data_IF_584234622700
#
_entry.id   IF_584234622700
#
_cell.length_a   1.000
_cell.length_b   1.000
_cell.length_c   1.000
_cell.angle_alpha   90.00
_cell.angle_beta   90.00
_cell.angle_gamma   90.00
#
_symmetry.space_group_name_H-M   'P 1'
#
loop_
_entity.id
_entity.type
_entity.pdbx_description
1 polymer ?
#
# COMPACT_ATOMS: atom_id res chain seq x y z
N UNK A 1 0.48 -25.26 -2.34
CA UNK A 1 0.01 -23.81 -2.61
C UNK A 1 0.75 -22.98 -3.99
N UNK A 2 0.30 -22.78 -5.20
CA UNK A 2 0.72 -22.66 -6.12
C UNK A 2 1.11 -20.75 -5.79
N UNK A 3 2.63 -20.23 -5.93
CA UNK A 3 2.57 -19.05 -5.38
C UNK A 3 2.62 -18.03 -7.02
N UNK A 4 2.75 -18.23 -8.00
CA UNK A 4 2.34 -17.72 -9.04
C UNK A 4 2.61 -19.02 -10.33
N UNK A 5 2.03 -18.39 -11.11
CA UNK A 5 2.26 -19.42 -12.51
C UNK A 5 2.82 -18.18 -13.54
N UNK A 6 3.73 -18.31 -14.92
CA UNK A 6 4.35 -17.69 -15.41
C UNK A 6 4.50 -17.80 -16.90
N UNK A 7 4.60 -17.23 -18.13
CA UNK A 7 4.86 -18.06 -19.29
C UNK A 7 5.14 -16.73 -20.03
N UNK A 8 6.18 -17.03 -20.54
CA UNK A 8 7.39 -16.02 -21.20
C UNK A 8 8.07 -14.97 -19.70
N UNK A 9 8.77 -14.09 -20.56
CA UNK A 9 9.27 -13.13 -19.62
C UNK A 9 8.83 -11.43 -20.31
N UNK A 10 9.27 -10.48 -19.57
CA UNK A 10 8.45 -8.85 -19.50
C UNK A 10 8.99 -8.62 -20.91
N UNK A 11 10.43 -9.09 -21.55
CA UNK A 11 11.36 -9.19 -22.54
C UNK A 11 10.31 -9.64 -24.04
N UNK A 12 9.50 -10.54 -24.00
CA UNK A 12 8.92 -11.53 -24.74
C UNK A 12 7.50 -10.41 -25.92
N UNK A 13 8.04 -11.33 -26.93
CA UNK A 13 5.90 -10.64 -27.59
C UNK A 13 4.86 -10.65 -26.80
N UNK A 14 5.29 -11.83 -25.90
CA UNK A 14 3.98 -11.99 -25.11
C UNK A 14 4.34 -12.66 -23.75
N UNK A 15 3.91 -12.13 -23.03
CA UNK A 15 4.19 -12.06 -21.44
C UNK A 15 3.06 -12.20 -20.11
N UNK A 16 2.58 -13.54 -19.57
CA UNK A 16 1.74 -13.37 -18.30
C UNK A 16 2.31 -13.70 -17.60
N UNK A 17 1.77 -13.08 -16.19
CA UNK A 17 1.82 -13.75 -14.87
C UNK A 17 0.81 -14.10 -13.79
N UNK A 18 0.46 -14.63 -12.95
CA UNK A 18 -1.17 -15.26 -12.69
C UNK A 18 -0.35 -15.62 -10.91
N UNK A 19 -1.00 -14.69 -9.98
CA UNK A 19 -0.65 -15.19 -8.71
C UNK A 19 -0.06 -13.80 -7.80
N UNK A 20 0.98 -14.02 -7.30
CA UNK A 20 1.71 -13.23 -6.47
C UNK A 20 2.66 -12.19 -7.54
N UNK A 21 2.28 -10.72 -7.60
CA UNK A 21 3.13 -10.12 -8.20
C UNK A 21 4.12 -9.27 -7.02
N UNK A 22 5.26 -9.05 -7.65
CA UNK A 22 6.76 -8.64 -7.01
C UNK A 22 6.95 -7.61 -7.47
N UNK A 23 7.52 -6.26 -7.47
CA UNK A 23 8.14 -5.44 -7.88
C UNK A 23 7.75 -5.32 -9.34
N UNK A 24 6.23 -4.97 -9.53
CA UNK A 24 5.65 -4.26 -10.46
C UNK A 24 6.14 -2.59 -10.52
N UNK A 25 6.91 -2.15 -11.69
CA UNK A 25 7.21 -0.88 -12.27
C UNK A 25 6.31 -0.65 -13.41
N UNK A 26 5.92 0.90 -13.84
CA UNK A 26 5.64 1.25 -14.89
C UNK A 26 6.57 2.59 -15.49
N UNK A 27 6.69 2.26 -16.68
CA UNK A 27 7.78 3.42 -17.32
C UNK A 27 9.22 3.55 -15.97
N UNK A 28 9.57 4.85 -16.22
CA UNK A 28 10.94 5.21 -14.99
C UNK A 28 9.94 4.93 -13.86
N UNK A 29 9.04 4.71 -13.53
CA UNK A 29 8.54 4.60 -11.86
C UNK A 29 7.31 5.86 -11.06
N UNK A 30 7.46 6.87 -11.99
CA UNK A 30 6.57 7.73 -11.50
C UNK A 30 5.55 7.53 -10.37
N UNK A 31 4.33 6.74 -11.13
CA UNK A 31 3.47 6.09 -10.29
C UNK A 31 3.44 4.76 -9.73
N UNK A 32 4.11 3.71 -10.49
CA UNK A 32 4.57 2.45 -9.98
C UNK A 32 5.67 2.08 -9.86
N UNK A 33 6.46 1.94 -8.77
CA UNK A 33 7.97 1.89 -8.67
C UNK A 33 8.12 0.67 -7.54
N UNK A 34 8.64 -0.67 -7.70
CA UNK A 34 8.30 -1.55 -7.07
C UNK A 34 7.62 -2.25 -6.60
N UNK A 35 5.89 -2.25 -7.23
CA UNK A 35 4.77 -2.44 -6.17
C UNK A 35 4.84 -4.38 -5.86
N UNK A 36 4.26 -4.01 -5.15
CA UNK A 36 3.90 -6.08 -4.19
C UNK A 36 2.55 -6.07 -3.72
N UNK A 37 1.77 -6.81 -4.32
CA UNK A 37 0.89 -7.40 -3.95
C UNK A 37 0.91 -8.54 -2.92
N UNK A 38 2.11 -8.64 -2.81
CA UNK A 38 2.56 -9.89 -1.54
C UNK A 38 3.29 -9.50 -0.28
N UNK A 39 3.12 -8.21 -0.06
CA UNK A 39 4.25 -7.68 1.26
C UNK A 39 2.54 -8.40 2.41
N UNK A 40 2.08 -8.80 2.58
CA UNK A 40 1.09 -9.15 3.35
C UNK A 40 0.64 -10.64 3.84
N UNK A 41 1.23 -11.25 2.60
CA UNK A 41 1.54 -12.77 2.51
C UNK A 41 2.11 -13.56 3.84
N UNK A 42 1.92 -14.33 4.37
CA UNK A 42 0.54 -15.58 3.93
C UNK A 42 -0.25 -15.00 5.11
N UNK A 43 -0.58 -14.36 6.13
CA UNK A 43 -1.82 -14.04 6.17
C UNK A 43 -3.02 -13.35 4.93
N UNK A 44 -2.90 -12.19 4.49
CA UNK A 44 -3.30 -11.72 3.06
C UNK A 44 -2.88 -12.30 1.39
N UNK A 45 -3.68 -13.41 1.11
CA UNK A 45 -3.25 -13.53 -0.40
C UNK A 45 -4.00 -13.36 -1.53
N UNK A 46 -3.40 -12.34 -2.06
CA UNK A 46 -3.69 -11.94 -3.10
C UNK A 46 -3.71 -12.43 -4.03
N UNK A 47 -4.15 -12.89 -5.49
CA UNK A 47 -4.02 -13.79 -6.47
C UNK A 47 -4.30 -12.39 -7.76
N UNK A 48 -3.15 -11.57 -8.38
CA UNK A 48 -3.24 -10.65 -8.86
C UNK A 48 -2.65 -11.45 -10.46
N UNK A 49 -2.67 -10.44 -11.37
CA UNK A 49 -2.34 -11.17 -12.99
C UNK A 49 -1.35 -9.61 -13.39
N UNK A 50 0.23 -10.25 -14.00
CA UNK A 50 0.92 -9.49 -15.15
C UNK A 50 0.60 -9.73 -16.49
N UNK A 51 0.34 -8.98 -17.37
CA UNK A 51 0.37 -9.42 -18.68
C UNK A 51 1.22 -8.23 -19.51
N UNK A 52 1.71 -9.03 -20.79
CA UNK A 52 2.70 -7.98 -21.50
C UNK A 52 2.26 -8.55 -23.14
N UNK A 53 2.00 -7.85 -23.95
CA UNK A 53 1.94 -7.87 -25.38
C UNK A 53 2.67 -7.01 -25.94
N UNK A 54 3.29 -7.50 -26.66
CA UNK A 54 4.64 -6.81 -27.87
C UNK A 54 4.47 -7.08 -29.32
N UNK A 55 4.15 -6.11 -30.14
CA UNK A 55 3.12 -5.93 -31.61
C UNK A 55 3.55 -4.88 -32.06
N UNK A 56 3.96 -4.98 -33.72
CA UNK A 56 4.39 -3.72 -34.49
C UNK A 56 5.13 -2.65 -33.90
N UNK A 57 6.19 -2.77 -33.35
CA UNK A 57 6.73 -1.98 -32.65
C UNK A 57 5.94 -1.25 -31.19
N UNK A 58 4.55 -1.54 -30.95
CA UNK A 58 3.96 -1.05 -29.83
C UNK A 58 4.05 -2.28 -28.55
N UNK A 59 3.97 -1.86 -27.62
CA UNK A 59 3.96 -2.24 -26.17
C UNK A 59 2.86 -2.02 -25.55
N UNK A 60 2.30 -3.36 -25.32
CA UNK A 60 1.16 -2.72 -24.13
C UNK A 60 1.34 -3.49 -22.55
N UNK A 61 1.10 -2.96 -21.39
CA UNK A 61 1.91 -3.68 -20.22
C UNK A 61 0.28 -2.99 -19.52
N UNK A 62 -0.03 -4.64 -18.68
CA UNK A 62 -1.08 -4.56 -17.28
C UNK A 62 -0.77 -5.00 -16.18
N UNK A 63 -1.36 -4.74 -15.21
CA UNK A 63 -1.76 -5.48 -13.60
C UNK A 63 -3.00 -5.50 -13.49
N UNK A 64 -3.61 -6.05 -12.64
CA UNK A 64 -4.23 -5.85 -11.12
C UNK A 64 -3.60 -6.89 -10.11
N UNK A 65 -3.62 -6.30 -8.86
CA UNK A 65 -3.39 -6.50 -7.72
C UNK A 65 -4.49 -8.28 -7.67
N UNK A 66 -5.53 -8.08 -7.19
CA UNK A 66 -6.08 -9.22 -6.83
C UNK A 66 -7.39 -9.73 -7.47
N UNK A 67 -8.09 -10.47 -8.21
CA UNK A 67 -9.14 -10.72 -8.72
C UNK A 67 -10.49 -10.80 -7.60
N UNK A 68 -9.84 -11.15 -6.21
CA UNK A 68 -10.67 -11.05 -5.20
C UNK A 68 -11.67 -9.94 -5.02
N UNK A 69 -11.12 -8.59 -5.25
CA UNK A 69 -10.95 -7.22 -5.15
C UNK A 69 -11.74 -6.81 -5.96
N UNK A 70 -12.25 -7.16 -7.58
CA UNK A 70 -12.82 -6.99 -8.60
C UNK A 70 -11.82 -5.86 -9.14
N UNK A 71 -11.00 -6.61 -9.30
CA UNK A 71 -9.97 -5.45 -9.71
C UNK A 71 -9.69 -4.02 -9.32
N UNK A 72 -9.29 -4.24 -7.69
CA UNK A 72 -9.19 -3.44 -6.62
C UNK A 72 -8.05 -2.50 -7.06
N UNK A 73 -7.28 -2.39 -7.26
CA UNK A 73 -5.67 -2.16 -8.47
C UNK A 73 -5.36 -2.84 -9.31
N UNK A 74 -5.48 -1.09 -10.49
CA UNK A 74 -5.00 -2.28 -12.05
C UNK A 74 -4.00 -0.94 -12.43
N UNK A 75 -3.26 -1.18 -13.09
CA UNK A 75 -2.56 -0.52 -13.79
C UNK A 75 -2.28 -0.84 -15.25
N UNK A 76 -2.66 -0.06 -16.02
CA UNK A 76 -1.87 -0.28 -18.05
C UNK A 76 -1.34 1.23 -18.22
N UNK A 77 -0.28 0.23 -19.47
CA UNK A 77 0.75 0.92 -20.03
C UNK A 77 0.93 0.92 -21.60
N UNK A 78 1.21 1.96 -22.37
CA UNK A 78 1.19 1.38 -23.71
C UNK A 78 2.28 2.16 -23.89
N UNK A 79 3.16 1.83 -24.85
CA UNK A 79 4.28 2.86 -25.21
C UNK A 79 4.39 2.66 -27.13
N UNK A 80 5.06 3.98 -27.40
CA UNK A 80 4.69 3.46 -28.93
C UNK A 80 6.24 3.39 -29.74
N UNK A 81 5.96 3.01 -31.01
CA UNK A 81 7.39 2.39 -31.69
C UNK A 81 8.08 3.90 -31.61
N UNK A 82 9.38 3.57 -31.18
CA UNK A 82 10.23 4.78 -31.31
C UNK A 82 10.31 5.69 -32.72
N UNK A 83 9.67 7.22 -32.47
CA UNK A 83 10.25 7.59 -33.86
C UNK A 83 11.41 8.62 -33.47
N UNK A 84 12.24 9.11 -34.21
CA UNK A 84 13.77 9.42 -34.23
C UNK A 84 14.44 9.17 -33.04
N UNK A 85 14.32 8.26 -32.61
CA UNK A 85 14.66 7.52 -31.20
C UNK A 85 14.17 7.78 -30.65
N UNK A 86 12.84 8.26 -29.84
CA UNK A 86 12.40 8.80 -28.78
C UNK A 86 11.33 7.72 -28.65
N UNK A 87 11.34 7.27 -27.91
CA UNK A 87 10.20 6.67 -27.26
C UNK A 87 8.81 7.41 -25.84
N UNK A 88 7.79 7.20 -26.82
CA UNK A 88 7.01 7.78 -25.95
C UNK A 88 5.73 6.75 -25.22
N UNK A 89 5.74 6.68 -23.86
CA UNK A 89 4.80 5.90 -23.39
C UNK A 89 3.40 6.91 -22.45
N UNK A 90 1.87 6.50 -22.17
CA UNK A 90 1.30 6.57 -21.53
C UNK A 90 0.72 5.53 -20.14
N UNK A 91 0.58 5.86 -19.21
CA UNK A 91 0.28 4.96 -18.17
C UNK A 91 -0.92 5.59 -17.50
N UNK A 92 -1.41 4.60 -17.00
CA UNK A 92 -2.94 4.83 -15.99
C UNK A 92 -2.90 3.72 -14.83
N UNK A 93 -3.04 4.49 -13.83
CA UNK A 93 -3.51 3.47 -12.80
C UNK A 93 -4.74 4.05 -11.61
N UNK A 94 -5.26 3.00 -11.52
CA UNK A 94 -6.50 3.22 -10.42
C UNK A 94 -6.23 2.54 -9.33
N UNK A 95 -6.81 2.41 -8.28
CA UNK A 95 -6.88 1.85 -6.81
C UNK A 95 -8.65 2.00 -6.84
N UNK A 96 -9.39 1.23 -6.92
CA UNK A 96 -10.93 1.43 -7.27
C UNK A 96 -11.72 1.93 -5.68
N UNK A 97 -10.87 1.57 -4.69
CA UNK A 97 -11.53 2.14 -3.39
C UNK A 97 -10.02 1.10 -2.09
N UNK A 98 -9.65 2.52 -1.65
CA UNK A 98 -8.41 2.16 -0.77
C UNK A 98 -8.63 1.48 0.56
N UNK A 99 -10.01 1.37 0.97
CA UNK A 99 -10.20 0.90 1.88
C UNK A 99 -10.33 -0.56 1.91
N UNK A 100 -10.39 -1.16 0.51
CA UNK A 100 -10.02 -2.71 0.53
C UNK A 100 -8.60 -3.18 1.49
N UNK A 101 -8.21 -2.25 1.45
CA UNK A 101 -6.38 -2.42 2.24
C UNK A 101 -6.93 -3.19 3.53
N UNK A 102 -8.02 -2.47 4.25
CA UNK A 102 -8.08 -2.91 5.59
C UNK A 102 -8.49 -4.79 6.03
N UNK A 103 -8.25 -5.40 6.74
CA UNK A 103 -8.81 -6.29 6.92
C UNK A 103 -9.90 -6.98 7.13
N UNK A 104 -10.94 -7.57 6.48
CA UNK A 104 -12.19 -8.00 6.88
C UNK A 104 -12.18 -9.62 7.21
N UNK A 105 -12.46 -10.16 8.01
CA UNK A 105 -12.12 -11.74 7.82
C UNK A 105 -13.34 -12.21 7.68
N UNK A 106 -14.66 -12.06 7.97
CA UNK A 106 -15.75 -12.43 7.79
C UNK A 106 -16.31 -12.42 6.26
N UNK A 107 -15.72 -11.50 6.11
CA UNK A 107 -16.18 -10.75 4.43
C UNK A 107 -17.70 -10.14 4.84
N UNK A 108 -18.22 -9.32 5.12
CA UNK A 108 -19.37 -8.74 5.12
C UNK A 108 -19.52 -7.19 4.85
N UNK A 109 -17.98 -6.66 4.60
CA UNK A 109 -17.86 -5.40 4.14
C UNK A 109 -17.48 -4.66 5.24
N UNK A 110 -17.33 -4.75 6.95
CA UNK A 110 -17.12 -4.16 7.23
C UNK A 110 -15.47 -4.63 7.99
N UNK A 111 -14.81 -3.59 7.56
CA UNK A 111 -13.37 -4.28 8.40
C UNK A 111 -13.27 -4.61 10.02
N UNK A 112 -12.31 -5.66 10.07
CA UNK A 112 -12.64 -6.32 11.25
C UNK A 112 -11.74 -5.31 12.40
N UNK A 113 -11.54 -4.06 12.51
CA UNK A 113 -11.62 -2.93 13.43
C UNK A 113 -12.27 -1.93 13.79
N UNK A 114 -13.78 -1.96 12.89
CA UNK A 114 -14.55 -1.32 13.49
C UNK A 114 -15.40 -2.37 13.44
N UNK A 115 -15.79 -3.39 13.36
CA UNK A 115 -16.74 -4.68 13.96
C UNK A 115 -16.58 -5.57 15.23
N UNK A 116 -17.63 -5.35 15.41
CA UNK A 116 -17.68 -5.10 17.14
C UNK A 116 -17.86 -7.43 16.95
N UNK A 117 -18.08 -7.84 15.66
CA UNK A 117 -18.52 -9.14 15.31
C UNK A 117 -17.51 -10.19 14.16
N UNK A 118 -16.21 -9.57 14.40
CA UNK A 118 -15.32 -9.85 13.18
C UNK A 118 -15.18 -11.01 12.38
N UNK A 119 -15.78 -12.17 13.22
CA UNK A 119 -16.36 -13.52 12.89
C UNK A 119 -17.24 -13.69 12.26
N UNK A 120 -18.38 -12.95 12.62
CA UNK A 120 -19.75 -13.28 12.11
C UNK A 120 -20.34 -12.58 11.00
N UNK A 121 -20.40 -12.96 9.73
CA UNK A 121 -21.07 -12.32 8.78
C UNK A 121 -22.40 -11.43 8.34
N UNK A 122 -22.90 -11.74 10.10
CA UNK A 122 -24.25 -11.34 10.36
C UNK A 122 -24.37 -10.28 10.75
N UNK A 123 -23.27 -10.26 12.01
CA UNK A 123 -23.69 -9.50 12.80
C UNK A 123 -22.65 -8.59 13.09
N UNK A 124 -22.54 -6.81 13.20
CA UNK A 124 -21.49 -5.98 13.27
C UNK A 124 -21.15 -4.84 14.48
N UNK A 125 -22.59 -4.93 15.05
CA UNK A 125 -22.59 -3.97 15.96
C UNK A 125 -23.14 -4.21 17.54
N UNK A 126 -22.70 -3.62 18.46
CA UNK A 126 -23.21 -4.28 19.73
C UNK A 126 -22.95 -2.83 20.80
N UNK A 127 -24.28 -1.93 20.54
CA UNK A 127 -23.95 -0.75 21.00
C UNK A 127 -23.76 -0.42 22.33
N UNK A 128 -24.30 -1.56 23.45
CA UNK A 128 -23.83 -1.35 24.62
C UNK A 128 -22.48 -2.27 25.12
N UNK A 129 -21.65 -3.16 24.83
CA UNK A 129 -20.47 -4.02 24.52
C UNK A 129 -21.19 -5.10 25.38
N UNK A 130 -22.30 -5.42 25.52
CA UNK A 130 -22.85 -7.05 26.16
C UNK A 130 -22.63 -8.33 25.52
N UNK A 131 -22.25 -8.10 24.51
CA UNK A 131 -21.96 -9.36 23.50
C UNK A 131 -23.18 -9.95 22.81
N UNK A 132 -24.44 -9.12 22.74
CA UNK A 132 -25.46 -9.60 21.68
C UNK A 132 -25.38 -8.23 21.08
N UNK A 133 -25.84 -8.71 20.14
CA UNK A 133 -25.79 -7.31 18.73
C UNK A 133 -26.95 -6.87 18.69
N UNK A 134 -26.90 -5.77 18.15
CA UNK A 134 -28.21 -4.62 17.75
C UNK A 134 -29.08 -5.49 17.31
N UNK A 135 -29.13 -5.66 16.27
CA UNK A 135 -29.81 -7.03 15.33
C UNK A 135 -30.14 -8.08 15.53
N UNK A 136 -29.73 -8.50 16.80
CA UNK A 136 -29.93 -10.02 17.38
C UNK A 136 -31.27 -9.76 17.50
N UNK A 137 -32.74 -10.93 17.51
CA UNK A 137 -33.60 -11.56 18.09
C UNK A 137 -33.73 -11.36 19.61
N UNK A 138 -32.63 -11.79 20.01
CA UNK A 138 -32.23 -11.76 21.72
C UNK A 138 -32.30 -10.23 22.26
N UNK A 139 -31.56 -9.16 21.77
CA UNK A 139 -31.29 -7.98 22.17
C UNK A 139 -32.74 -7.45 21.71
N UNK A 140 -32.45 -6.82 23.73
CA UNK A 140 -33.96 -5.87 24.15
C UNK A 140 -33.62 -4.76 24.66
N UNK A 141 -32.42 -4.60 25.28
CA UNK A 141 -31.82 -3.21 26.17
C UNK A 141 -30.77 -2.69 25.04
N UNK A 142 -30.62 -1.85 23.53
CA UNK A 142 -29.72 -1.59 22.86
C UNK A 142 -28.38 -0.93 23.20
N UNK A 143 -29.03 -0.09 24.36
CA UNK A 143 -28.13 0.55 24.56
C UNK A 143 -27.55 0.86 25.89
N UNK A 144 -28.12 -0.41 26.73
CA UNK A 144 -27.39 -0.61 28.10
C UNK A 144 -28.08 0.23 29.11
N UNK A 145 -29.18 0.95 28.75
CA UNK A 145 -29.57 1.68 30.12
C UNK A 145 -30.31 1.02 30.92
N UNK A 146 -31.20 -0.27 30.62
CA UNK A 146 -31.87 -0.94 31.46
C UNK A 146 -33.22 -0.57 31.25
N UNK A 147 -33.93 -0.12 29.98
CA UNK A 147 -34.94 0.35 29.57
C UNK A 147 -35.14 -0.80 28.61
N UNK A 148 -36.37 -1.20 27.83
CA UNK A 148 -36.23 -1.95 26.69
C UNK A 148 -36.68 -1.27 25.67
N UNK A 149 -36.11 -1.32 24.38
CA UNK A 149 -35.90 -0.69 23.18
C UNK A 149 -36.24 -1.32 22.24
N UNK A 150 -36.64 -2.65 22.50
CA UNK A 150 -37.01 -3.64 21.51
C UNK A 150 -38.41 -5.16 21.90
N UNK A 151 -39.40 -4.68 21.71
CA UNK A 151 -40.79 -5.74 21.68
C UNK A 151 -39.82 -7.38 21.08
N UNK A 152 -39.70 -8.51 21.45
CA UNK A 152 -39.55 -9.89 21.36
C UNK A 152 -39.65 -10.57 22.60
N UNK A 153 -41.17 -11.53 22.18
CA UNK A 153 -42.23 -12.55 23.08
C UNK A 153 -40.77 -13.83 22.71
N UNK A 154 -39.93 -13.90 22.07
CA UNK A 154 -38.86 -15.03 22.17
C UNK A 154 -37.77 -14.63 23.47
N UNK A 155 -37.68 -13.18 23.62
CA UNK A 155 -36.63 -13.34 24.88
C UNK A 155 -37.25 -13.70 26.49
N UNK A 156 -35.69 -14.77 26.54
CA UNK A 156 -36.45 -15.92 27.98
C UNK A 156 -36.49 -15.11 29.25
N UNK A 157 -37.45 -15.51 29.65
CA UNK A 157 -37.89 -14.46 31.07
C UNK A 157 -38.75 -12.98 30.53
N UNK A 158 -39.14 -12.82 29.78
CA UNK A 158 -39.82 -11.82 29.10
C UNK A 158 -41.40 -11.94 29.96
N UNK A 159 -41.77 -11.15 30.61
CA UNK A 159 -42.85 -11.31 31.38
C UNK A 159 -43.92 -9.52 30.70
N UNK A 160 -44.99 -9.99 29.97
CA UNK A 160 -45.83 -8.98 29.38
C UNK A 160 -46.60 -8.19 30.49
N UNK A 161 -46.50 -8.94 31.65
CA UNK A 161 -48.07 -8.46 32.76
C UNK A 161 -46.80 -7.10 33.73
N UNK A 162 -45.96 -6.67 33.53
CA UNK A 162 -45.37 -5.41 33.94
C UNK A 162 -45.78 -4.19 32.76
N UNK A 163 -46.21 -2.96 33.84
CA UNK A 163 -46.00 -1.79 32.96
C UNK A 163 -45.19 -1.37 32.25
N UNK A 164 -45.28 -1.72 31.48
CA UNK A 164 -44.19 -1.55 29.90
C UNK A 164 -43.68 -0.29 29.09
N UNK A 165 -42.17 0.16 29.28
CA UNK A 165 -42.10 1.30 28.92
C UNK A 165 -40.92 1.09 27.69
N UNK A 166 -41.44 1.40 26.44
CA UNK A 166 -40.51 1.77 25.44
C UNK A 166 -39.57 2.80 25.63
N UNK A 167 -38.43 2.70 25.53
CA UNK A 167 -37.87 3.45 25.08
C UNK A 167 -37.52 4.36 23.65
N UNK A 168 -38.01 5.94 23.20
CA UNK A 168 -37.82 6.29 22.35
C UNK A 168 -36.59 6.63 22.59
N UNK A 169 -35.56 7.03 23.01
CA UNK A 169 -34.11 7.70 22.86
C UNK A 169 -33.13 6.88 23.00
N UNK A 170 -32.93 6.07 22.01
CA UNK A 170 -32.41 4.32 21.96
C UNK A 170 -30.56 5.67 21.46
N UNK A 171 -29.74 5.44 22.20
CA UNK A 171 -28.19 5.79 21.98
C UNK A 171 -27.36 4.42 21.27
N UNK A 172 -27.85 4.67 20.03
CA UNK A 172 -26.76 3.78 19.26
C UNK A 172 -25.13 3.92 18.95
N UNK A 173 -24.43 3.19 18.87
CA UNK A 173 -23.44 3.45 17.90
C UNK A 173 -23.13 3.61 16.33
N UNK A 174 -22.57 4.53 15.97
CA UNK A 174 -22.63 4.88 14.78
C UNK A 174 -22.29 3.47 13.91
N UNK A 175 -22.97 3.83 12.70
CA UNK A 175 -22.84 2.18 11.74
C UNK A 175 -21.39 2.67 11.24
N UNK A 176 -20.86 1.26 11.14
CA UNK A 176 -19.27 1.14 10.87
C UNK A 176 -19.04 0.94 9.07
N UNK A 177 -17.84 1.74 9.02
CA UNK A 177 -17.09 1.49 7.69
C UNK A 177 -18.18 -0.21 7.21
N UNK A 178 -18.69 0.69 5.68
CA UNK A 178 -18.86 -0.67 4.89
C UNK A 178 -18.16 -0.56 3.28
N UNK A 179 -17.18 -1.01 2.93
CA UNK A 179 -16.21 -0.78 2.23
C UNK A 179 -16.92 -1.17 0.92
N UNK A 180 -18.38 -2.61 0.78
CA UNK A 180 -19.03 -2.27 -0.31
C UNK A 180 -19.80 -0.93 -0.72
N UNK A 181 -20.23 0.08 0.20
CA UNK A 181 -21.27 0.86 0.08
C UNK A 181 -20.34 2.58 0.14
N UNK A 182 -19.20 2.27 1.02
CA UNK A 182 -18.00 3.32 0.85
C UNK A 182 -16.70 3.27 -0.21
N UNK A 183 -16.48 3.94 -0.57
CA UNK A 183 -15.36 4.01 -1.80
C UNK A 183 -14.25 4.69 -1.45
N UNK A 184 -13.70 4.87 -1.62
CA UNK A 184 -12.18 6.12 -1.91
C UNK A 184 -11.29 5.50 -2.79
N UNK A 185 -11.47 6.20 -4.31
CA UNK A 185 -10.49 6.06 -5.02
C UNK A 185 -9.85 6.92 -5.02
N UNK A 186 -8.71 6.83 -5.72
CA UNK A 186 -7.82 7.27 -6.55
C UNK A 186 -6.99 6.56 -7.72
N UNK A 187 -6.98 7.94 -8.88
CA UNK A 187 -6.37 6.99 -10.01
C UNK A 187 -4.99 8.19 -10.17
N UNK A 188 -4.59 7.60 -11.29
CA UNK A 188 -3.17 8.88 -11.59
C UNK A 188 -2.99 8.08 -13.15
N UNK A 189 -2.50 9.31 -14.28
CA UNK A 189 -1.66 9.41 -15.13
C UNK A 189 -0.96 9.47 -15.37
N UNK A 190 0.30 9.66 -16.46
CA UNK A 190 1.20 9.59 -16.26
C UNK A 190 1.96 9.77 -17.76
N UNK A 191 2.48 10.43 -18.24
CA UNK A 191 3.29 10.56 -19.65
C UNK A 191 4.80 10.30 -19.50
N UNK A 192 5.30 9.74 -20.47
CA UNK A 192 7.22 9.64 -20.36
C UNK A 192 7.53 9.42 -21.92
N UNK A 193 9.50 10.30 -22.03
CA UNK A 193 9.69 10.08 -22.83
C UNK A 193 11.05 9.53 -22.97
N UNK A 194 11.77 8.62 -23.71
CA UNK A 194 13.02 8.20 -23.12
C UNK A 194 13.44 8.21 -24.42
N UNK A 195 15.34 8.44 -24.21
CA UNK A 195 15.58 8.64 -25.45
C UNK A 195 17.40 7.55 -25.18
N UNK A 196 17.74 6.69 -25.94
CA UNK A 196 18.85 5.93 -25.65
C UNK A 196 19.77 6.97 -26.27
N UNK A 197 21.12 7.44 -25.57
CA UNK A 197 22.31 8.16 -25.72
C UNK A 197 23.71 7.13 -26.47
N UNK A 198 23.46 6.18 -25.65
CA UNK A 198 24.44 4.30 -25.59
C UNK A 198 23.88 3.44 -25.48
N UNK A 199 24.08 2.77 -26.42
CA UNK A 199 23.38 1.34 -27.14
C UNK A 199 24.98 0.35 -26.94
N UNK A 200 25.78 0.23 -26.16
CA UNK A 200 26.64 -0.68 -26.66
C UNK A 200 26.50 -1.97 -25.47
N UNK A 201 27.02 -3.09 -25.61
CA UNK A 201 27.10 -4.25 -25.35
C UNK A 201 27.22 -4.08 -23.72
N UNK A 202 27.68 -3.60 -22.71
CA UNK A 202 29.11 -3.21 -21.76
C UNK A 202 28.32 -2.02 -21.08
N UNK A 203 27.58 -0.61 -21.65
CA UNK A 203 27.51 0.47 -21.40
C UNK A 203 26.11 1.05 -22.03
N UNK A 204 24.98 0.67 -21.44
CA UNK A 204 23.78 1.54 -22.03
C UNK A 204 23.53 2.62 -20.97
N UNK A 205 22.82 3.62 -21.79
CA UNK A 205 23.06 5.10 -21.19
C UNK A 205 21.61 5.43 -21.93
N UNK A 206 20.24 5.95 -21.03
CA UNK A 206 19.29 6.77 -21.76
C UNK A 206 18.78 7.60 -21.25
N UNK A 207 18.05 8.85 -21.59
CA UNK A 207 17.41 10.04 -20.75
C UNK A 207 16.42 9.92 -20.58
N UNK A 208 15.68 10.48 -19.93
CA UNK A 208 14.36 10.67 -20.17
C UNK A 208 13.29 11.51 -18.89
N UNK A 209 12.42 11.73 -19.26
CA UNK A 209 11.44 12.58 -18.57
C UNK A 209 10.03 12.26 -18.28
N UNK A 210 9.92 12.68 -17.77
CA UNK A 210 8.31 12.09 -17.06
C UNK A 210 7.60 13.27 -16.31
N UNK A 211 6.12 12.77 -16.76
CA UNK A 211 5.19 13.59 -15.44
C UNK A 211 3.97 13.22 -15.74
N UNK A 212 3.52 13.18 -14.09
CA UNK A 212 2.00 12.50 -13.64
C UNK A 212 1.40 13.54 -13.10
N UNK A 213 0.03 13.21 -13.30
CA UNK A 213 -1.22 13.86 -12.59
C UNK A 213 -1.90 12.92 -12.05
N UNK A 214 -2.11 12.95 -10.38
CA UNK A 214 -2.88 12.27 -9.32
C UNK A 214 -4.29 12.79 -9.58
N UNK A 215 -5.31 12.12 -9.48
CA UNK A 215 -6.67 12.13 -10.13
C UNK A 215 -7.71 11.71 -8.45
N UNK A 216 -8.13 12.86 -8.18
CA UNK A 216 -8.56 12.30 -6.50
C UNK A 216 -8.71 13.56 -5.99
N UNK A 217 -9.13 13.87 -4.81
CA UNK A 217 -9.51 15.02 -3.83
C UNK A 217 -9.27 14.67 -2.54
N UNK A 218 -8.29 15.53 -1.85
CA UNK A 218 -8.20 15.40 -0.34
C UNK A 218 -8.68 16.79 0.63
N UNK A 219 -9.29 16.62 1.63
CA UNK A 219 -9.23 18.04 2.17
C UNK A 219 -8.55 18.76 2.76
N UNK A 220 -8.02 20.40 2.43
CA UNK A 220 -6.98 20.77 2.92
C UNK A 220 -6.39 20.60 4.01
N UNK A 221 -5.17 20.99 4.64
CA UNK A 221 -5.21 20.64 6.62
C UNK A 221 -5.47 22.37 6.68
N UNK A 222 -5.26 23.21 5.56
CA UNK A 222 -5.70 24.68 6.69
C UNK A 222 -6.83 24.96 6.58
N UNK A 223 -8.04 24.40 5.61
CA UNK A 223 -9.12 24.92 5.25
C UNK A 223 -10.14 24.10 5.58
N UNK A 224 -10.00 22.60 5.19
CA UNK A 224 -10.88 21.57 5.29
C UNK A 224 -11.48 21.21 4.43
N UNK A 225 -11.24 22.53 2.93
CA UNK A 225 -11.95 22.65 1.78
C UNK A 225 -11.26 21.22 0.70
N UNK A 226 -11.88 20.73 0.32
CA UNK A 226 -11.53 19.44 -0.75
C UNK A 226 -10.38 20.14 -1.87
N UNK A 227 -9.69 19.74 -1.98
CA UNK A 227 -8.46 20.30 -2.89
C UNK A 227 -7.90 19.48 -4.29
N UNK A 228 -7.69 19.05 -4.89
CA UNK A 228 -7.19 18.33 -6.04
C UNK A 228 -6.06 17.79 -5.87
N UNK A 229 -5.24 16.46 -5.74
CA UNK A 229 -4.09 16.14 -6.28
C UNK A 229 -3.67 16.56 -6.28
N UNK A 230 -2.30 15.97 -6.69
CA UNK A 230 -0.83 17.11 -7.50
C UNK A 230 -0.42 16.43 -8.43
N UNK A 231 0.49 17.08 -8.91
CA UNK A 231 1.47 17.02 -10.09
C UNK A 231 2.79 16.41 -9.63
N UNK A 232 3.22 15.39 -10.17
CA UNK A 232 5.12 15.17 -10.26
C UNK A 232 5.50 15.45 -11.47
N UNK A 233 6.78 15.87 -11.55
CA UNK A 233 7.25 15.99 -12.88
C UNK A 233 8.54 15.84 -12.40
N UNK A 234 9.50 15.06 -13.53
CA UNK A 234 10.96 14.90 -13.88
C UNK A 234 11.56 14.73 -15.07
N UNK A 235 11.95 16.13 -14.95
CA UNK A 235 11.87 16.83 -16.35
C UNK A 235 13.26 15.89 -16.80
N UNK A 236 14.14 15.63 -16.36
CA UNK A 236 15.16 14.90 -16.48
C UNK A 236 15.38 13.88 -15.35
N UNK A 237 15.88 12.59 -16.09
CA UNK A 237 16.06 11.26 -15.75
C UNK A 237 17.27 10.77 -16.70
N UNK A 238 18.50 10.33 -15.75
CA UNK A 238 19.31 9.52 -16.65
C UNK A 238 19.19 8.29 -15.85
N UNK A 239 19.10 7.13 -16.80
CA UNK A 239 19.74 5.61 -16.30
C UNK A 239 20.92 5.10 -17.03
N UNK A 240 21.68 4.47 -16.48
CA UNK A 240 22.79 4.21 -17.18
C UNK A 240 22.77 2.47 -16.73
N UNK A 241 23.41 1.95 -17.60
CA UNK A 241 23.37 -0.08 -17.10
C UNK A 241 24.77 0.08 -17.37
N UNK A 242 25.82 -0.39 -16.52
CA UNK A 242 27.33 -0.55 -16.56
C UNK A 242 27.76 -2.10 -16.38
N UNK A 243 27.60 -3.23 -16.99
CA UNK A 243 27.49 -4.45 -17.11
C UNK A 243 26.68 -5.04 -15.57
N UNK A 244 27.10 -5.19 -14.08
CA UNK A 244 26.57 -5.83 -13.05
C UNK A 244 25.61 -4.72 -12.62
N UNK A 245 25.49 -3.43 -12.72
CA UNK A 245 25.35 -2.12 -12.06
C UNK A 245 24.38 -1.76 -13.15
N UNK A 246 23.33 -0.97 -12.13
CA UNK A 246 21.76 0.01 -12.95
C UNK A 246 22.14 1.20 -12.21
N UNK A 247 22.12 2.20 -12.29
CA UNK A 247 22.31 3.38 -11.89
C UNK A 247 21.39 4.35 -12.41
N UNK A 248 20.31 5.12 -11.52
CA UNK A 248 19.53 5.74 -12.21
C UNK A 248 19.54 6.94 -11.37
N UNK A 249 19.16 8.31 -11.97
CA UNK A 249 19.81 9.70 -11.31
C UNK A 249 18.28 10.16 -11.72
N UNK A 250 17.52 11.03 -10.87
CA UNK A 250 16.15 12.18 -11.14
C UNK A 250 16.57 13.42 -10.40
N UNK A 251 15.60 14.01 -11.05
CA UNK A 251 15.11 15.50 -10.65
C UNK A 251 13.91 15.20 -10.73
N UNK A 252 13.23 15.66 -8.99
CA UNK A 252 11.78 15.39 -8.57
C UNK A 252 10.86 16.58 -8.31
N UNK A 253 9.95 17.03 -9.01
CA UNK A 253 9.20 18.37 -9.05
C UNK A 253 7.81 17.76 -8.61
N UNK A 254 7.63 18.83 -7.23
CA UNK A 254 5.85 18.73 -6.82
C UNK A 254 5.17 19.79 -6.69
N UNK A 255 5.38 20.82 -8.11
CA UNK A 255 4.84 22.37 -8.60
C UNK A 255 3.70 22.37 -6.86
N UNK A 256 2.79 21.70 -6.99
CA UNK A 256 1.54 22.31 -6.52
C UNK A 256 1.17 21.15 -4.69
N UNK A 257 2.43 20.17 -4.17
CA UNK A 257 2.17 19.07 -3.58
C UNK A 257 1.61 18.24 -3.66
N UNK A 258 0.91 17.48 -2.55
CA UNK A 258 -0.23 16.39 -2.92
C UNK A 258 -0.09 15.31 -3.86
N UNK A 259 1.30 14.80 -4.07
CA UNK A 259 2.22 14.33 -5.43
C UNK A 259 2.57 13.20 -4.14
N UNK A 260 3.06 11.88 -4.44
CA UNK A 260 3.99 10.91 -3.92
C UNK A 260 4.89 10.38 -5.34
N UNK A 261 6.01 10.63 -5.44
CA UNK A 261 6.50 9.73 -6.31
C UNK A 261 6.34 8.17 -5.97
N UNK A 262 6.18 7.45 -7.22
CA UNK A 262 6.19 6.06 -6.80
C UNK A 262 5.26 5.44 -5.85
N UNK A 263 3.84 6.42 -5.96
CA UNK A 263 2.45 6.50 -4.99
C UNK A 263 2.33 4.84 -4.98
N UNK A 264 2.13 4.14 -5.79
CA UNK A 264 2.11 2.56 -6.13
C UNK A 264 3.83 2.20 -5.59
N UNK A 265 3.78 1.66 -4.63
CA UNK A 265 5.32 0.69 -4.30
C UNK A 265 5.35 -0.21 -3.94
N UNK A 266 6.00 -0.61 -2.99
CA UNK A 266 6.81 -2.17 -2.29
C UNK A 266 5.09 -2.48 -1.50
N UNK A 267 5.16 -1.24 -0.26
CA UNK A 267 4.44 -1.48 0.71
C UNK A 267 2.69 -0.57 0.26
N UNK A 268 2.69 -0.56 -0.59
CA UNK A 268 1.41 -0.04 -0.97
C UNK A 268 0.32 -0.69 -0.36
N UNK A 269 0.38 -2.30 -0.54
CA UNK A 269 -0.70 -2.68 -0.12
C UNK A 269 -1.02 -3.19 1.67
N UNK A 270 0.07 -2.35 2.52
CA UNK A 270 0.31 -1.78 3.59
C UNK A 270 -0.50 -0.50 4.15
N UNK A 271 0.23 0.79 2.97
CA UNK A 271 -0.20 1.92 3.53
C UNK A 271 -1.80 2.26 2.73
N UNK A 272 -1.94 1.65 2.23
CA UNK A 272 -3.44 1.69 1.65
C UNK A 272 -4.23 2.29 1.99
N UNK A 273 -4.90 1.74 3.15
CA UNK A 273 -5.24 2.65 4.63
C UNK A 273 -5.07 1.73 5.79
N UNK A 274 -5.05 2.90 6.16
CA UNK A 274 -4.52 2.44 7.91
C UNK A 274 -5.39 3.56 8.96
N UNK A 275 -5.33 2.84 10.09
CA UNK A 275 -6.03 3.68 11.40
C UNK A 275 -5.80 4.48 12.21
N UNK A 276 -6.02 5.33 13.08
CA UNK A 276 -5.16 5.98 14.73
C UNK A 276 -6.58 6.31 15.19
N UNK A 277 -5.91 5.93 16.58
CA UNK A 277 -7.02 5.71 17.53
C UNK A 277 -7.37 7.40 18.14
N UNK A 278 -8.58 8.21 18.16
CA UNK A 278 -8.41 9.54 18.55
C UNK A 278 -9.20 9.69 19.73
N UNK A 279 -8.64 10.11 20.48
CA UNK A 279 -9.49 10.21 22.26
C UNK A 279 -10.35 11.40 21.79
N UNK A 280 -11.61 10.92 21.49
CA UNK A 280 -12.50 12.23 21.88
C UNK A 280 -13.27 13.10 22.86
N UNK A 281 -13.48 12.06 24.26
CA UNK A 281 -13.30 12.35 25.10
C UNK A 281 -12.24 11.75 26.27
N UNK A 282 -12.35 11.98 27.58
CA UNK A 282 -11.64 10.95 28.66
C UNK A 282 -12.30 9.75 28.81
N UNK A 283 -11.95 8.45 28.46
CA UNK A 283 -12.41 7.48 28.07
C UNK A 283 -13.07 6.62 26.30
N UNK A 284 -13.02 8.11 25.96
CA UNK A 284 -13.96 7.46 24.65
C UNK A 284 -13.04 7.29 23.75
N UNK A 285 -12.47 6.84 22.99
CA UNK A 285 -11.71 6.47 21.75
C UNK A 285 -12.60 6.28 20.12
N UNK A 286 -12.11 7.07 19.68
CA UNK A 286 -12.61 6.70 18.33
C UNK A 286 -11.94 6.07 17.11
N UNK A 287 -12.10 5.64 16.37
CA UNK A 287 -11.59 5.01 15.42
C UNK A 287 -11.31 5.98 13.90
N UNK A 288 -10.40 6.50 13.81
CA UNK A 288 -10.28 7.36 12.16
C UNK A 288 -9.51 6.47 11.32
N UNK A 289 -10.04 6.06 10.17
CA UNK A 289 -9.56 5.80 9.28
C UNK A 289 -9.14 6.20 8.04
N UNK A 290 -7.65 6.51 7.73
CA UNK A 290 -6.99 7.15 6.92
C UNK A 290 -6.30 6.54 6.09
N UNK A 291 -6.65 6.99 4.65
CA UNK A 291 -6.14 6.17 3.18
C UNK A 291 -4.70 6.51 3.14
N UNK A 292 -4.18 6.13 1.99
CA UNK A 292 -2.92 6.78 1.68
C UNK A 292 -2.93 8.16 1.34
N UNK A 293 -4.24 8.31 -0.25
CA UNK A 293 -4.47 9.37 -0.74
C UNK A 293 -4.49 10.69 0.25
N UNK A 294 -5.45 10.56 1.45
CA UNK A 294 -5.73 11.69 2.37
C UNK A 294 -4.69 11.96 3.03
N UNK A 295 -3.60 11.19 3.06
CA UNK A 295 -2.05 11.81 3.68
C UNK A 295 -1.50 12.71 2.62
N UNK A 296 -1.97 12.49 1.57
CA UNK A 296 -1.04 13.19 0.28
C UNK A 296 -1.05 14.62 0.95
N UNK A 297 -2.03 15.32 1.39
CA UNK A 297 -2.97 16.76 2.09
C UNK A 297 -1.65 17.72 2.87
N UNK A 298 -0.75 16.51 3.15
CA UNK A 298 0.71 17.14 4.44
C UNK A 298 1.74 17.43 3.21
N UNK A 299 1.75 17.20 2.13
CA UNK A 299 2.77 17.60 1.43
C UNK A 299 2.76 18.84 0.42
N UNK A 300 3.19 19.81 0.84
CA UNK A 300 3.22 21.21 0.24
C UNK A 300 4.25 20.82 -1.29
N UNK A 301 4.55 21.60 -1.83
CA UNK A 301 5.59 22.35 -3.09
C UNK A 301 7.10 22.19 -2.47
N UNK A 302 7.30 20.68 -3.33
CA UNK A 302 8.55 20.46 -3.11
C UNK A 302 9.37 20.26 -4.24
N UNK A 303 10.64 19.93 -4.27
CA UNK A 303 11.66 19.58 -5.42
C UNK A 303 12.70 18.91 -4.78
N UNK A 304 13.62 18.04 -5.70
CA UNK A 304 14.66 17.54 -5.35
C UNK A 304 15.55 16.22 -5.92
N UNK A 305 16.84 15.76 -5.79
CA UNK A 305 17.19 14.53 -6.38
C UNK A 305 16.71 13.40 -6.04
N UNK A 306 16.76 12.46 -6.67
CA UNK A 306 16.66 11.06 -6.49
C UNK A 306 17.60 10.22 -7.20
N UNK A 307 18.15 9.26 -6.74
CA UNK A 307 19.37 8.29 -6.62
C UNK A 307 18.99 6.77 -6.67
N UNK A 308 18.73 5.99 -7.75
CA UNK A 308 19.22 4.70 -7.28
C UNK A 308 20.19 3.83 -8.17
N UNK A 309 20.24 2.73 -6.99
CA UNK A 309 21.54 2.09 -7.65
C UNK A 309 21.13 0.23 -7.91
N UNK A 310 21.07 -0.17 -8.57
CA UNK A 310 20.93 -2.20 -8.70
C UNK A 310 21.97 -2.69 -9.12
N UNK A 311 22.86 -3.66 -7.88
CA UNK A 311 24.06 -4.17 -8.30
C UNK A 311 23.54 -6.07 -8.66
N UNK A 312 23.86 -6.57 -9.53
CA UNK A 312 24.58 -8.07 -9.41
C UNK A 312 25.73 -8.26 -9.16
N UNK A 313 26.12 -8.79 -7.76
CA UNK A 313 27.78 -9.36 -7.77
C UNK A 313 27.66 -11.05 -8.49
N UNK A 314 28.60 -10.64 -8.87
CA UNK A 314 28.31 -12.61 -9.90
C UNK A 314 26.80 -12.66 -10.43
N UNK A 315 26.65 -14.24 -10.13
CA UNK A 315 25.05 -14.95 -10.58
C UNK A 315 24.43 -15.01 -9.07
N UNK A 316 25.20 -14.76 -7.75
CA UNK A 316 24.48 -15.20 -6.90
C UNK A 316 23.50 -14.26 -5.99
N UNK A 317 24.01 -12.77 -5.53
CA UNK A 317 23.62 -12.00 -4.74
C UNK A 317 22.98 -10.60 -5.71
N UNK A 318 22.06 -10.22 -5.58
CA UNK A 318 21.53 -9.08 -6.12
C UNK A 318 21.24 -8.41 -4.79
N UNK A 319 21.85 -6.65 -4.96
CA UNK A 319 21.33 -6.20 -3.87
C UNK A 319 20.96 -4.44 -4.62
N UNK A 320 20.33 -3.51 -4.08
CA UNK A 320 19.84 -2.36 -4.41
C UNK A 320 19.41 -1.30 -3.28
N UNK A 321 19.82 0.05 -3.58
CA UNK A 321 19.78 1.01 -2.62
C UNK A 321 18.94 2.33 -3.48
N UNK A 322 18.24 2.80 -2.95
CA UNK A 322 17.57 4.03 -3.20
C UNK A 322 17.35 5.01 -2.14
N UNK A 323 17.78 6.68 -3.21
CA UNK A 323 17.72 7.79 -2.00
C UNK A 323 16.85 8.65 -2.45
N UNK A 324 16.07 9.68 -1.98
CA UNK A 324 15.32 10.66 -2.41
C UNK A 324 15.59 11.64 -0.97
N UNK A 325 15.62 13.05 -1.70
CA UNK A 325 15.44 14.30 -0.62
C UNK A 325 15.10 14.95 -1.23
N UNK A 326 13.93 15.51 -0.95
CA UNK A 326 12.82 16.81 -1.24
C UNK A 326 13.35 18.10 -0.39
N UNK A 327 13.21 18.71 -1.05
CA UNK A 327 13.21 20.04 -0.08
C UNK A 327 11.91 21.06 -0.44
N UNK A 328 11.24 21.81 0.85
CA UNK A 328 9.82 22.51 0.38
C UNK A 328 9.08 22.30 1.40
N UNK A 329 7.55 22.72 1.25
CA UNK A 329 6.83 23.11 1.99
C UNK A 329 6.26 21.14 2.42
N UNK A 330 6.39 21.15 3.94
CA UNK A 330 5.42 19.75 4.74
C UNK A 330 5.07 20.30 5.75
N UNK A 331 3.81 19.54 5.94
CA UNK A 331 2.52 20.06 7.14
C UNK A 331 3.43 20.00 8.63
N UNK A 332 3.09 20.73 9.28
CA UNK A 332 4.00 20.89 10.63
C UNK A 332 2.56 20.78 11.62
N UNK A 333 1.95 19.63 12.30
CA UNK A 333 0.91 19.31 13.32
C UNK A 333 1.04 20.08 13.93
N UNK A 334 2.25 20.15 14.99
CA UNK A 334 1.78 21.75 16.08
C UNK A 334 1.79 22.54 15.99
N UNK A 335 2.31 22.96 14.66
CA UNK A 335 2.06 24.71 14.31
C UNK A 335 0.63 25.29 13.36
N UNK A 336 0.76 23.63 12.83
CA UNK A 336 -0.58 23.93 11.61
C UNK A 336 -0.36 24.66 10.59
N UNK A 337 0.52 24.69 10.14
CA UNK A 337 0.87 25.22 8.98
C UNK A 337 1.93 24.61 8.07
N UNK A 338 1.95 24.92 6.73
CA UNK A 338 3.47 24.31 5.86
C UNK A 338 4.45 24.95 6.65
N UNK A 339 5.69 24.37 6.72
CA UNK A 339 6.87 24.63 6.97
C UNK A 339 7.84 24.36 5.82
N UNK A 340 8.84 25.27 5.65
CA UNK A 340 9.72 24.41 4.57
C UNK A 340 10.80 23.16 6.10
N UNK A 341 10.85 21.95 4.95
CA UNK A 341 11.29 20.75 5.44
C UNK A 341 12.13 19.80 4.73
N UNK A 342 13.19 18.99 5.26
CA UNK A 342 13.63 18.20 4.45
C UNK A 342 12.51 16.67 4.84
N UNK A 343 12.30 16.34 2.97
CA UNK A 343 11.79 15.27 3.07
C UNK A 343 12.15 13.80 2.49
N UNK A 344 12.63 13.42 3.25
CA UNK A 344 13.84 12.30 2.82
C UNK A 344 13.30 10.84 2.91
N UNK A 345 13.59 10.18 1.72
CA UNK A 345 13.05 8.34 1.72
C UNK A 345 14.43 7.64 1.79
N UNK A 346 14.64 6.34 2.03
CA UNK A 346 16.06 5.85 1.71
C UNK A 346 15.31 4.23 1.69
N UNK A 347 15.47 3.53 0.98
CA UNK A 347 15.22 2.01 0.94
C UNK A 347 16.49 1.24 0.49
N UNK A 348 16.88 -0.12 1.04
CA UNK A 348 17.73 -0.68 1.08
C UNK A 348 17.08 -2.41 0.90
N UNK A 349 17.67 -3.05 -0.28
CA UNK A 349 17.61 -4.75 -0.02
C UNK A 349 18.74 -5.49 -0.45
N UNK A 350 19.06 -6.66 -0.04
CA UNK A 350 19.95 -7.44 -0.48
C UNK A 350 19.53 -9.01 -0.36
N UNK A 351 19.45 -9.35 -1.55
CA UNK A 351 18.20 -10.72 -1.97
C UNK A 351 19.55 -11.98 -3.01
N UNK A 352 19.25 -12.86 -2.15
CA UNK A 352 19.56 -13.99 -2.91
C UNK A 352 18.85 -14.69 -4.72
N UNK A 353 20.11 -14.69 -5.54
CA UNK A 353 19.86 -14.69 -6.87
C UNK A 353 19.69 -16.05 -7.45
N UNK A 354 20.58 -17.08 -6.79
CA UNK A 354 20.69 -18.36 -7.44
C UNK A 354 20.74 -19.33 -5.60
N UNK A 355 20.48 -20.11 -5.34
CA UNK A 355 20.54 -20.58 -4.68
C UNK A 355 21.70 -21.19 -3.92
N UNK A 356 22.28 -21.23 -3.05
CA UNK A 356 23.61 -21.29 -2.48
C UNK A 356 22.91 -23.23 -1.25
N UNK A 357 23.22 -24.27 -1.78
CA UNK A 357 23.22 -25.42 -0.88
C UNK A 357 21.94 -25.65 -0.83
N UNK A 358 21.74 -25.69 0.52
CA UNK A 358 20.13 -25.99 1.20
C UNK A 358 19.39 -24.61 1.35
N UNK A 359 20.23 -23.35 1.10
CA UNK A 359 19.74 -22.18 0.75
C UNK A 359 18.58 -22.06 -0.41
N UNK A 360 17.14 -21.64 -0.36
CA UNK A 360 16.75 -21.48 -1.85
C UNK A 360 16.31 -20.37 -2.00
N UNK A 361 16.39 -19.60 -0.79
CA UNK A 361 15.74 -18.12 -0.71
C UNK A 361 16.18 -17.27 0.44
N UNK A 362 17.14 -15.95 0.30
CA UNK A 362 17.47 -15.34 1.42
C UNK A 362 17.20 -13.83 0.77
N UNK A 363 15.90 -13.27 1.85
CA UNK A 363 16.34 -11.50 0.91
C UNK A 363 16.04 -11.27 2.34
N UNK A 364 16.25 -9.81 2.77
CA UNK A 364 16.35 -8.69 3.52
C UNK A 364 16.07 -7.06 2.93
N UNK A 365 15.30 -6.36 3.79
CA UNK A 365 15.43 -5.38 3.16
C UNK A 365 15.14 -4.23 4.44
N UNK A 366 15.04 -3.10 4.27
CA UNK A 366 14.37 -2.02 5.10
C UNK A 366 14.61 -0.68 3.65
N UNK A 367 13.17 0.05 4.31
CA UNK A 367 12.67 0.90 3.97
C UNK A 367 12.05 2.41 5.12
N UNK A 368 12.43 3.23 4.77
CA UNK A 368 11.95 4.31 6.00
C UNK A 368 11.44 5.69 4.60
N UNK A 369 10.32 6.15 4.61
CA UNK A 369 10.14 7.06 3.33
C UNK A 369 9.52 8.61 4.45
N UNK A 370 9.50 9.71 3.26
CA UNK A 370 9.09 10.85 3.48
C UNK A 370 9.22 11.05 5.17
N UNK A 371 10.26 11.11 5.64
CA UNK A 371 11.09 11.16 7.21
C UNK A 371 11.88 12.58 6.43
N UNK A 372 12.05 13.40 7.83
CA UNK A 372 12.87 14.45 7.52
C UNK A 372 14.56 14.11 7.51
N UNK A 373 14.90 12.76 8.10
CA UNK A 373 16.28 12.00 8.16
C UNK A 373 16.12 10.46 8.50
N UNK A 374 16.44 9.25 7.28
CA UNK A 374 16.01 8.56 7.57
C UNK A 374 17.47 7.73 7.68
N UNK A 375 18.43 8.23 8.03
CA UNK A 375 19.73 7.91 8.31
C UNK A 375 20.13 8.02 10.01
N UNK A 376 18.95 8.84 10.80
CA UNK A 376 18.99 8.51 11.88
C UNK A 376 18.35 7.67 12.65
N UNK A 377 17.96 6.92 11.77
CA UNK A 377 17.01 5.93 12.61
C UNK A 377 15.86 5.64 13.26
N UNK A 378 15.05 6.76 13.04
CA UNK A 378 13.58 7.19 14.16
C UNK A 378 12.67 6.17 13.26
N UNK A 379 12.12 5.61 14.15
CA UNK A 379 10.46 4.50 13.57
C UNK A 379 9.78 5.91 13.05
N UNK A 380 9.16 5.63 11.92
CA UNK A 380 7.76 6.04 11.89
C UNK A 380 6.81 5.31 10.91
N UNK A 381 5.71 5.43 10.68
CA UNK A 381 4.24 4.36 10.05
C UNK A 381 5.32 4.57 8.62
N UNK A 382 6.19 4.87 7.78
CA UNK A 382 6.58 4.66 6.84
C UNK A 382 7.88 3.57 6.92
N UNK A 383 7.86 3.37 8.11
CA UNK A 383 9.12 2.52 8.13
C UNK A 383 8.68 1.09 7.69
N UNK A 384 9.33 0.23 7.11
CA UNK A 384 9.52 -0.95 7.08
C UNK A 384 11.04 -2.02 7.03
N UNK A 385 10.88 -2.86 7.76
CA UNK A 385 12.18 -3.69 7.83
C UNK A 385 11.64 -5.54 7.58
N UNK A 386 12.33 -6.09 7.01
CA UNK A 386 11.84 -7.46 6.60
C UNK A 386 12.83 -8.16 6.60
N UNK A 387 13.10 -9.75 6.52
CA UNK A 387 13.70 -10.31 6.02
C UNK A 387 13.04 -11.97 5.62
N UNK A 388 13.58 -12.84 4.82
CA UNK A 388 13.19 -14.20 4.26
C UNK A 388 13.86 -15.14 4.17
N UNK A 389 13.69 -16.26 4.77
CA UNK A 389 15.01 -17.03 4.14
C UNK A 389 14.35 -18.50 4.32
N UNK A 390 14.72 -19.42 2.97
CA UNK A 390 14.14 -20.48 2.80
C UNK A 390 15.38 -21.59 2.69
N UNK A 391 15.04 -22.20 3.28
CA UNK A 391 15.81 -24.16 3.68
C UNK A 391 14.97 -24.95 2.84
N UNK A 392 15.92 -25.69 1.97
CA UNK A 392 15.75 -27.19 1.92
C UNK A 392 15.69 -28.14 2.35
N UNK A 393 14.60 -28.84 2.90
CA UNK A 393 14.84 -29.82 3.96
C UNK A 393 15.07 -31.07 3.11
N UNK A 394 14.73 -31.04 1.93
CA UNK A 394 15.01 -32.49 1.72
C UNK A 394 13.84 -32.71 0.44
N UNK A 395 13.90 -33.65 -0.68
CA UNK A 395 12.62 -33.51 -1.79
C UNK A 395 12.22 -32.78 -2.55
N UNK A 396 12.27 -31.61 -2.47
CA UNK A 396 12.00 -30.23 -3.16
C UNK A 396 11.32 -30.01 -1.85
N UNK A 397 10.93 -29.82 -0.87
CA UNK A 397 10.53 -28.83 0.15
C UNK A 397 11.23 -28.00 0.63
N UNK A 398 11.07 -26.93 0.90
CA UNK A 398 11.58 -25.71 1.30
C UNK A 398 10.79 -24.92 2.13
N UNK A 399 11.42 -25.15 3.48
CA UNK A 399 10.67 -24.45 4.54
C UNK A 399 11.12 -22.73 4.28
N UNK A 400 10.47 -21.73 4.66
CA UNK A 400 10.28 -20.11 4.38
C UNK A 400 10.21 -20.07 6.08
N UNK A 401 11.42 -19.18 6.55
CA UNK A 401 10.54 -18.12 7.44
C UNK A 401 10.71 -16.85 6.77
N UNK A 402 9.82 -15.51 7.15
CA UNK A 402 9.70 -14.62 7.21
C UNK A 402 9.43 -13.62 8.32
N UNK A 403 10.17 -12.91 8.36
CA UNK A 403 9.57 -11.84 9.17
C UNK A 403 9.62 -10.71 9.09
N UNK A 404 8.56 -9.54 9.03
CA UNK A 404 8.60 -8.25 8.69
C UNK A 404 8.56 -7.64 10.07
N UNK A 405 8.87 -6.23 10.05
CA UNK A 405 8.31 -5.37 11.45
C UNK A 405 7.72 -3.59 10.25
N UNK A 406 6.86 -3.75 10.67
CA UNK A 406 6.20 -2.24 10.27
C UNK A 406 5.45 -1.11 11.65
N UNK A 407 5.22 -0.43 11.25
CA UNK A 407 4.43 1.05 12.48
C UNK A 407 3.55 1.50 12.40
N UNK A 408 2.52 1.85 13.04
CA UNK A 408 1.61 2.42 13.09
C UNK A 408 2.24 3.99 13.85
N UNK A 409 0.85 4.85 13.70
CA UNK A 409 1.04 5.91 14.83
C UNK A 409 -0.31 5.75 14.90
N UNK A 410 -0.96 5.05 16.51
CA UNK A 410 -1.67 4.56 16.53
C UNK A 410 -2.70 5.96 17.46
N UNK A 411 -2.29 6.83 17.84
CA UNK A 411 -2.61 8.08 18.71
C UNK A 411 -2.10 9.28 18.06
N UNK A 412 -2.11 9.05 16.63
CA UNK A 412 -1.73 10.64 15.62
C UNK A 412 -1.13 11.39 15.79
N UNK A 413 0.04 11.41 16.58
CA UNK A 413 0.97 12.14 17.05
C UNK A 413 1.84 12.65 16.12
N UNK A 414 2.08 11.30 15.43
CA UNK A 414 3.05 11.65 14.08
C UNK A 414 4.56 11.28 14.72
N UNK A 415 4.38 10.37 15.58
CA UNK A 415 5.96 9.41 16.40
C UNK A 415 5.03 8.19 16.54
N UNK A 416 6.29 7.01 16.74
CA UNK A 416 5.71 5.69 16.99
C UNK A 416 7.02 5.55 17.76
N UNK A 417 6.20 5.10 19.28
CA UNK A 417 7.10 5.45 20.41
C UNK A 417 6.46 4.71 21.42
N UNK A 418 5.24 4.31 21.18
CA UNK A 418 4.24 2.95 21.74
C UNK A 418 4.77 1.70 21.77
N UNK A 419 4.64 0.68 22.44
CA UNK A 419 4.74 -1.02 22.28
C UNK A 419 3.78 -1.15 21.34
N UNK A 420 2.34 -0.90 21.23
CA UNK A 420 1.34 -1.16 20.40
C UNK A 420 1.60 -0.98 19.19
N UNK A 421 2.49 0.07 19.15
CA UNK A 421 3.04 0.71 17.44
C UNK A 421 3.85 -0.04 16.73
N UNK A 422 4.44 -1.31 17.21
CA UNK A 422 5.03 -1.85 16.83
C UNK A 422 4.54 -3.53 16.22
N UNK A 423 3.80 -3.36 14.78
CA UNK A 423 3.50 -4.35 14.40
C UNK A 423 4.53 -5.68 13.72
N UNK A 424 4.72 -6.77 14.05
CA UNK A 424 5.50 -7.72 14.48
C UNK A 424 4.52 -8.80 13.48
N UNK A 425 4.90 -9.08 12.16
CA UNK A 425 4.75 -10.69 11.37
C UNK A 425 5.56 -11.61 11.27
N UNK A 426 5.53 -13.06 12.00
CA UNK A 426 6.34 -13.68 11.64
C UNK A 426 5.71 -14.81 11.18
N UNK A 427 5.88 -15.70 9.66
CA UNK A 427 5.51 -17.01 9.01
C UNK A 427 6.34 -17.57 8.97
N UNK A 428 6.01 -18.79 9.14
CA UNK A 428 6.85 -20.28 8.85
C UNK A 428 5.87 -20.39 7.82
N UNK A 429 6.67 -21.24 6.58
CA UNK A 429 6.13 -21.74 5.19
C UNK A 429 6.76 -23.08 4.77
N UNK A 430 5.87 -23.81 4.02
CA UNK A 430 6.51 -24.70 3.38
C UNK A 430 6.12 -24.90 1.99
N UNK A 431 6.66 -25.15 1.24
CA UNK A 431 6.46 -25.09 -0.22
C UNK A 431 7.28 -26.29 -0.78
N UNK A 432 6.89 -26.56 -2.24
CA UNK A 432 7.76 -27.25 -2.60
C UNK A 432 8.00 -26.92 -4.41
N UNK A 433 9.42 -27.70 -4.37
CA UNK A 433 9.97 -27.20 -5.79
C UNK A 433 10.11 -28.37 -6.62
N UNK A 434 9.44 -28.40 -7.81
CA UNK A 434 9.00 -29.62 -8.75
C UNK A 434 10.45 -29.16 -10.02
#
# INVERSE_FOLDING_TARGET
KVYYIRYGTKWDPFYIKVGALDRVSMGYGILANAYSNAMQYPQVRKVGMELGIKRAGFSLYGFTNDFKENLGVTGSRVVSPPFMGISAGVSFISDRNQYLGLKDRDQDGRPDLVDDFPDNIIYWLDSDDDGVADRDPLEWDIDGDGITDTLNSEIPGWNLDTTFVLDDSISRKPEPLNVFNEEKPVSAIALDFGYPLIKEKHLSVSIYAQVAKMIGETPSPETGEMVDLGIGIVPLGVSAKMGPATFNLEYHIMPEGRFEFGYWNRSYEIDRATFSSVESAPGVSSINIVTKSSKLRYYGKQKGPYAKLDLNLGSMIGTGMSYQNLFGEQWNFEKRQFEEESNQSFLAFLRLRKSISKIKMAEGYYQQRNVPNPFNFALSETTILGYRLGLELGNGMILTYNFRRSFRDLDGDGKVDGPDEQVNITSIETSFSF
#
